data_IF_538750500196
#
_entry.id   IF_538750500196
#
_cell.length_a   1.000
_cell.length_b   1.000
_cell.length_c   1.000
_cell.angle_alpha   90.00
_cell.angle_beta   90.00
_cell.angle_gamma   90.00
#
_symmetry.space_group_name_H-M   'P 1'
#
loop_
_entity.id
_entity.type
_entity.pdbx_description
1 polymer ?
#
# COMPACT_ATOMS: atom_id res chain seq x y z
N UNK A 1 -25.72 -24.02 -40.49
CA UNK A 1 -24.59 -24.24 -39.38
C UNK A 1 -25.98 -22.97 -38.64
N UNK A 2 -25.96 -22.57 -37.53
CA UNK A 2 -27.07 -21.46 -36.83
C UNK A 2 -26.14 -20.52 -36.63
N UNK A 3 -25.82 -19.56 -36.58
CA UNK A 3 -24.72 -17.90 -36.64
C UNK A 3 -25.50 -17.64 -34.75
N UNK A 4 -26.66 -17.80 -34.61
CA UNK A 4 -26.91 -17.70 -33.24
C UNK A 4 -25.97 -17.77 -32.08
N UNK A 5 -25.85 -19.05 -32.18
CA UNK A 5 -24.64 -20.06 -31.39
C UNK A 5 -23.11 -19.26 -31.08
N UNK A 6 -22.76 -18.60 -32.40
CA UNK A 6 -21.66 -17.94 -32.19
C UNK A 6 -21.33 -16.88 -31.31
N UNK A 7 -22.41 -16.17 -31.95
CA UNK A 7 -22.50 -14.13 -31.41
C UNK A 7 -22.87 -15.01 -29.76
N UNK A 8 -23.63 -15.47 -29.13
CA UNK A 8 -23.15 -15.71 -27.49
C UNK A 8 -22.18 -15.84 -26.94
N UNK A 9 -21.26 -17.07 -27.77
CA UNK A 9 -19.86 -17.02 -26.89
C UNK A 9 -18.84 -16.29 -27.50
N UNK A 10 -19.23 -14.84 -28.14
CA UNK A 10 -18.58 -13.48 -28.32
C UNK A 10 -18.08 -12.70 -27.22
N UNK A 11 -20.00 -12.49 -27.49
CA UNK A 11 -20.16 -12.13 -26.08
C UNK A 11 -19.77 -12.23 -24.66
N UNK A 12 -19.55 -13.61 -24.91
CA UNK A 12 -19.51 -14.19 -23.21
C UNK A 12 -17.52 -14.23 -23.07
N UNK A 13 -16.88 -14.24 -24.05
CA UNK A 13 -15.35 -14.00 -23.55
C UNK A 13 -15.21 -12.56 -23.62
N UNK A 14 -15.95 -11.27 -24.30
CA UNK A 14 -15.68 -10.36 -24.01
C UNK A 14 -15.96 -9.71 -22.83
N UNK A 15 -17.48 -10.11 -22.23
CA UNK A 15 -17.52 -10.55 -20.72
C UNK A 15 -16.40 -10.69 -19.88
N UNK A 16 -15.94 -11.76 -20.18
CA UNK A 16 -14.70 -12.20 -19.00
C UNK A 16 -13.24 -11.52 -19.77
N UNK A 17 -13.08 -10.94 -21.02
CA UNK A 17 -11.87 -10.13 -21.06
C UNK A 17 -12.41 -8.82 -19.48
N UNK A 18 -13.30 -8.16 -20.14
CA UNK A 18 -13.58 -7.15 -19.15
C UNK A 18 -13.53 -6.92 -17.66
N UNK A 19 -14.04 -8.22 -17.21
CA UNK A 19 -13.70 -8.41 -15.75
C UNK A 19 -12.22 -8.67 -15.42
N UNK A 20 -11.76 -9.88 -16.09
CA UNK A 20 -9.88 -10.07 -15.80
C UNK A 20 -9.28 -9.01 -15.85
N UNK A 21 -8.94 -7.67 -16.69
CA UNK A 21 -9.16 -6.28 -17.10
C UNK A 21 -8.76 -4.96 -15.53
N UNK A 22 -10.52 -5.58 -14.88
CA UNK A 22 -10.73 -4.15 -13.88
C UNK A 22 -9.93 -5.08 -12.52
N UNK A 23 -9.83 -6.57 -12.96
CA UNK A 23 -9.06 -7.52 -11.31
C UNK A 23 -7.19 -7.50 -11.37
N UNK A 24 -7.18 -6.35 -12.05
CA UNK A 24 -5.22 -6.08 -12.02
C UNK A 24 -5.18 -4.99 -11.18
N UNK A 25 -5.56 -5.24 -10.03
CA UNK A 25 -4.74 -4.77 -8.88
C UNK A 25 -3.48 -4.48 -9.15
N UNK A 26 -3.17 -2.96 -9.42
CA UNK A 26 -1.49 -3.21 -9.10
C UNK A 26 -0.62 -3.90 -8.35
N UNK A 27 0.45 -4.54 -8.72
CA UNK A 27 1.21 -5.44 -7.93
C UNK A 27 1.52 -4.53 -7.10
N UNK A 28 2.05 -4.73 -5.26
CA UNK A 28 2.30 -3.61 -4.69
C UNK A 28 3.92 -3.64 -4.77
N UNK A 29 3.48 -2.13 -5.70
CA UNK A 29 4.90 -1.63 -6.35
C UNK A 29 5.74 -1.16 -5.31
N UNK A 30 7.06 -1.87 -5.71
CA UNK A 30 7.95 -1.11 -4.58
C UNK A 30 8.83 0.25 -4.27
N UNK A 31 8.75 0.92 -4.27
CA UNK A 31 9.36 2.36 -4.07
C UNK A 31 10.54 2.21 -4.46
N UNK A 32 10.71 3.06 -5.54
CA UNK A 32 12.07 3.58 -6.23
C UNK A 32 12.67 4.41 -5.18
N UNK A 33 14.44 4.15 -5.12
CA UNK A 33 15.54 4.98 -4.82
C UNK A 33 14.55 6.43 -4.53
N UNK A 34 13.96 7.55 -5.42
CA UNK A 34 13.65 8.48 -5.62
C UNK A 34 12.44 8.65 -4.65
N UNK A 35 11.25 7.96 -4.82
CA UNK A 35 10.62 8.07 -3.96
C UNK A 35 10.98 8.25 -2.61
N UNK A 36 11.56 7.40 -2.45
CA UNK A 36 12.29 7.27 -0.48
C UNK A 36 13.30 8.74 -0.54
N UNK A 37 13.99 8.96 -1.66
CA UNK A 37 14.30 10.11 -1.04
C UNK A 37 13.51 11.64 -1.01
N UNK A 38 12.46 11.34 -1.64
CA UNK A 38 11.48 12.84 -1.86
C UNK A 38 10.36 12.14 -0.65
N UNK A 39 10.33 11.22 0.03
CA UNK A 39 9.87 10.93 1.27
C UNK A 39 10.69 11.36 2.34
N UNK A 40 11.57 11.43 2.86
CA UNK A 40 12.84 11.75 3.52
C UNK A 40 12.58 13.62 3.65
N UNK A 41 12.64 14.19 2.43
CA UNK A 41 12.63 15.54 2.39
C UNK A 41 11.52 15.66 2.91
N UNK A 42 9.79 15.39 2.56
CA UNK A 42 8.77 15.67 2.91
C UNK A 42 8.28 15.57 4.52
N UNK A 43 8.90 14.28 4.91
CA UNK A 43 8.71 13.75 6.51
C UNK A 43 9.47 15.16 7.50
N UNK A 44 10.66 15.81 6.78
CA UNK A 44 11.28 16.71 7.67
C UNK A 44 9.93 17.72 7.55
N UNK A 45 9.97 18.47 6.62
CA UNK A 45 8.72 19.28 6.28
C UNK A 45 7.53 19.19 7.16
N UNK A 46 7.10 17.78 7.22
CA UNK A 46 5.95 17.66 8.13
C UNK A 46 5.89 17.44 9.93
N UNK A 47 7.44 17.50 10.00
CA UNK A 47 7.96 18.08 11.53
C UNK A 47 8.22 16.19 12.32
N UNK A 48 8.26 15.63 11.29
CA UNK A 48 8.10 14.12 11.35
C UNK A 48 9.62 13.82 12.11
N UNK A 49 9.99 12.76 12.82
CA UNK A 49 11.58 12.48 13.38
C UNK A 49 11.90 11.70 12.31
N UNK A 50 13.73 12.14 11.98
CA UNK A 50 14.61 11.84 10.89
C UNK A 50 14.73 10.47 10.63
N UNK A 51 14.45 9.84 9.24
CA UNK A 51 14.37 8.71 8.36
C UNK A 51 15.88 8.36 8.65
N UNK A 52 16.48 7.20 9.59
CA UNK A 52 17.55 6.41 9.86
C UNK A 52 17.16 5.15 9.19
N UNK A 53 16.89 4.33 8.98
CA UNK A 53 16.47 3.28 8.14
C UNK A 53 14.88 2.66 7.35
N UNK A 54 15.14 2.75 6.48
CA UNK A 54 13.51 2.62 5.62
C UNK A 54 13.11 1.31 5.27
N UNK A 55 12.17 0.24 6.98
CA UNK A 55 12.37 -0.89 6.94
C UNK A 55 11.31 -1.61 5.86
N UNK A 56 10.13 -0.82 5.51
CA UNK A 56 9.12 -0.79 3.82
C UNK A 56 8.79 0.35 3.64
N UNK A 57 8.11 0.20 1.82
CA UNK A 57 7.58 1.38 1.49
C UNK A 57 7.18 0.95 0.33
N UNK A 58 5.46 1.32 0.28
CA UNK A 58 5.13 0.28 -0.76
C UNK A 58 3.35 1.16 -1.00
N UNK A 59 2.97 1.28 -2.13
CA UNK A 59 1.43 1.69 -2.60
C UNK A 59 0.66 1.18 -2.91
N UNK A 60 -0.38 1.57 -2.39
CA UNK A 60 -1.89 1.23 -2.07
C UNK A 60 -3.35 1.64 -3.00
N UNK A 61 -3.55 0.82 -3.70
CA UNK A 61 -5.04 1.25 -3.84
C UNK A 61 -5.97 1.85 -2.88
N UNK A 62 -6.46 2.56 -2.51
CA UNK A 62 -7.34 2.60 -1.39
C UNK A 62 -9.06 2.77 -2.09
N UNK A 63 -8.82 3.73 -3.16
CA UNK A 63 -10.32 3.96 -4.36
C UNK A 63 -10.00 3.29 -5.81
N UNK A 64 -10.81 3.51 -6.58
CA UNK A 64 -10.45 3.64 -7.94
C UNK A 64 -9.45 4.70 -8.87
N UNK A 65 -9.41 5.96 -7.95
CA UNK A 65 -8.93 7.02 -8.13
C UNK A 65 -7.54 7.51 -7.21
N UNK A 66 -7.71 6.82 -6.29
CA UNK A 66 -6.87 7.53 -4.81
C UNK A 66 -5.65 6.50 -4.35
N UNK A 67 -4.44 6.87 -4.43
CA UNK A 67 -3.56 6.47 -4.21
C UNK A 67 -3.02 6.53 -3.08
N UNK A 68 -2.90 5.48 -1.88
CA UNK A 68 -1.84 5.70 -0.56
C UNK A 68 -0.32 5.08 -0.25
N UNK A 69 0.28 5.67 -0.52
CA UNK A 69 1.78 5.47 0.27
C UNK A 69 1.86 5.29 1.96
N UNK A 70 2.50 3.85 1.26
CA UNK A 70 2.62 3.62 3.58
C UNK A 70 4.07 3.26 3.81
N UNK A 71 4.12 4.27 4.46
CA UNK A 71 6.16 3.77 4.76
C UNK A 71 6.41 3.62 6.29
N UNK A 72 7.40 2.34 6.51
CA UNK A 72 7.22 2.02 7.78
C UNK A 72 8.91 2.36 7.76
N UNK A 73 9.54 3.12 8.81
CA UNK A 73 11.14 3.52 9.05
C UNK A 73 11.41 3.61 10.39
N UNK A 74 12.46 3.72 10.93
CA UNK A 74 13.12 3.50 11.96
C UNK A 74 13.73 4.87 12.22
N UNK A 75 13.74 5.79 14.02
CA UNK A 75 14.33 6.95 13.93
C UNK A 75 15.68 6.18 14.26
N UNK A 76 16.36 7.31 14.46
CA UNK A 76 17.64 7.64 15.56
C UNK A 76 17.52 7.45 16.89
N UNK A 77 16.51 6.87 17.91
CA UNK A 77 15.97 6.69 19.06
C UNK A 77 15.61 5.43 18.63
N UNK A 78 15.96 4.22 17.99
CA UNK A 78 15.24 3.05 17.73
C UNK A 78 13.54 3.40 17.65
N UNK A 79 13.23 4.24 17.44
CA UNK A 79 11.46 4.22 17.43
C UNK A 79 11.01 3.69 16.01
N UNK A 80 10.09 2.51 16.11
CA UNK A 80 9.70 2.48 14.48
C UNK A 80 8.22 3.10 14.23
N UNK A 81 8.49 3.85 13.07
CA UNK A 81 7.39 4.77 12.80
C UNK A 81 6.70 4.75 11.50
N UNK A 82 5.01 4.78 11.53
CA UNK A 82 4.20 4.30 10.57
C UNK A 82 3.67 5.65 10.35
N UNK A 83 4.04 5.82 8.69
CA UNK A 83 3.42 6.86 7.88
C UNK A 83 2.06 6.40 6.67
N UNK A 84 1.35 7.02 6.40
CA UNK A 84 0.28 7.04 5.55
C UNK A 84 0.04 8.27 4.77
N UNK A 85 0.31 8.55 3.61
CA UNK A 85 0.05 9.39 3.11
C UNK A 85 -1.00 8.89 1.69
N UNK A 86 -2.08 9.67 1.96
CA UNK A 86 -2.83 9.77 1.00
C UNK A 86 -2.81 10.96 -0.26
N UNK A 87 -2.85 10.80 -1.81
CA UNK A 87 -2.43 10.95 -2.49
C UNK A 87 -3.31 11.96 -2.75
N UNK A 88 -4.16 13.54 -3.18
CA UNK A 88 -4.90 13.84 -3.18
C UNK A 88 -4.26 15.27 -4.02
N UNK A 89 -3.82 16.54 -3.38
CA UNK A 89 -3.30 17.21 -4.16
C UNK A 89 -1.92 17.92 -3.06
N UNK A 90 -0.66 18.04 -4.19
CA UNK A 90 0.53 18.12 -3.20
C UNK A 90 0.77 19.28 -2.28
N UNK A 91 -0.03 20.39 -2.30
CA UNK A 91 -0.52 21.20 -1.25
C UNK A 91 -1.11 20.70 0.03
N UNK A 92 -1.83 19.84 -0.03
CA UNK A 92 -3.29 19.97 1.06
C UNK A 92 -2.44 18.55 1.51
N UNK A 93 -1.36 17.46 0.86
CA UNK A 93 -1.30 16.06 1.26
C UNK A 93 -0.41 16.47 2.73
N UNK A 94 -1.41 15.95 3.49
CA UNK A 94 -1.19 15.69 5.24
C UNK A 94 -0.91 14.41 5.81
N UNK A 95 0.14 14.34 5.82
CA UNK A 95 0.56 12.53 6.29
C UNK A 95 -0.26 12.01 7.69
N UNK A 96 -0.59 10.64 7.69
CA UNK A 96 -0.94 10.67 9.14
C UNK A 96 0.09 9.53 9.46
N UNK A 97 0.99 9.96 10.96
CA UNK A 97 1.92 9.23 10.83
C UNK A 97 1.61 8.96 12.87
N UNK A 98 2.35 7.73 13.21
CA UNK A 98 2.91 7.24 14.17
C UNK A 98 4.15 7.20 14.95
N UNK A 99 4.82 6.71 15.92
CA UNK A 99 6.40 6.05 16.37
C UNK A 99 6.21 5.41 17.57
N UNK A 100 6.44 4.27 17.49
CA UNK A 100 6.85 3.18 18.87
C UNK A 100 7.98 2.83 19.07
N UNK A 101 8.20 2.57 20.19
CA UNK A 101 9.34 2.03 20.76
C UNK A 101 9.70 0.51 20.34
N UNK A 102 10.55 -0.07 19.56
CA UNK A 102 10.87 -1.13 18.96
C UNK A 102 11.03 -2.21 20.05
N UNK A 103 9.89 -2.39 21.24
CA UNK A 103 10.06 -3.77 21.80
C UNK A 103 8.55 -4.39 21.53
N UNK A 104 8.96 -5.36 20.78
CA UNK A 104 8.06 -6.79 21.01
C UNK A 104 6.31 -6.15 19.72
N UNK A 105 5.95 -5.22 20.36
CA UNK A 105 4.54 -4.81 19.28
C UNK A 105 4.00 -5.15 17.87
N UNK A 106 5.00 -4.66 17.39
CA UNK A 106 4.66 -4.64 15.63
C UNK A 106 4.79 -5.99 15.25
N UNK A 107 5.78 -6.79 16.06
CA UNK A 107 5.71 -8.77 15.33
C UNK A 107 4.23 -9.03 16.02
N UNK A 108 3.90 -8.79 17.09
CA UNK A 108 2.93 -9.57 17.21
C UNK A 108 1.32 -8.70 17.45
N UNK A 109 1.55 -7.76 16.56
CA UNK A 109 0.14 -7.31 15.75
C UNK A 109 -0.21 -7.86 14.33
N UNK A 110 1.34 -7.53 13.88
CA UNK A 110 1.33 -7.75 12.46
C UNK A 110 1.73 -9.54 12.74
N UNK A 111 1.89 -10.25 13.03
CA UNK A 111 1.91 -12.21 13.51
C UNK A 111 0.57 -12.37 13.33
N UNK A 112 -0.49 -11.59 14.27
CA UNK A 112 -1.65 -12.14 14.76
C UNK A 112 -2.91 -11.60 13.64
N UNK A 113 -2.48 -10.50 12.68
CA UNK A 113 -3.33 -10.10 11.47
C UNK A 113 -2.56 -11.65 10.60
N UNK A 114 -1.84 -11.52 10.41
CA UNK A 114 -1.15 -12.88 9.86
C UNK A 114 -2.09 -14.03 9.91
N UNK A 115 -1.55 -14.46 11.68
CA UNK A 115 -2.66 -15.55 11.77
C UNK A 115 -3.77 -15.79 11.68
N UNK A 116 -4.47 -14.46 11.54
CA UNK A 116 -6.17 -14.40 11.79
C UNK A 116 -6.56 -14.93 10.16
N UNK A 117 -5.42 -13.95 9.43
CA UNK A 117 -5.90 -14.28 7.90
C UNK A 117 -5.70 -15.44 7.44
N UNK A 118 -5.34 -16.33 7.73
CA UNK A 118 -4.34 -17.67 7.78
C UNK A 118 -5.28 -19.00 7.88
N UNK A 119 -6.46 -18.42 8.86
CA UNK A 119 -7.60 -18.77 9.46
C UNK A 119 -6.46 -20.01 10.45
N UNK A 120 -5.21 -19.87 11.26
CA UNK A 120 -4.79 -20.34 11.98
C UNK A 120 -5.04 -19.70 13.56
N UNK A 121 -6.67 -19.54 14.03
CA UNK A 121 -6.86 -19.89 15.12
C UNK A 121 -7.81 -21.44 15.59
N UNK A 122 -7.40 -21.90 16.65
CA UNK A 122 -8.20 -23.03 16.60
C UNK A 122 -9.55 -22.99 17.48
#
# INVERSE_FOLDING_TARGET
MNSNKIFGRIVALMGLFAVNCLQRSDPDQGMSSREITKFKEQAEKWGMPPVRELITGRHRLIHLVRKQSEYVYKTDNNKICEVAVVERDPERTKPVWSCADDKRGFWRRAMSKAKKALGFLG
#
